data_IF_324487393217
#
_entry.id   IF_324487393217
#
_cell.length_a   1.000
_cell.length_b   1.000
_cell.length_c   1.000
_cell.angle_alpha   90.00
_cell.angle_beta   90.00
_cell.angle_gamma   90.00
#
_symmetry.space_group_name_H-M   'P 1'
#
loop_
_entity.id
_entity.type
_entity.pdbx_description
1 polymer ?
#
# COMPACT_ATOMS: atom_id res chain seq x y z
N UNK A 1 -7.05 7.81 31.26
CA UNK A 1 -7.17 7.76 29.89
C UNK A 1 -5.88 7.02 29.26
N UNK A 2 -6.14 5.83 28.56
CA UNK A 2 -5.36 4.58 27.79
C UNK A 2 -4.52 5.13 26.98
N UNK A 3 -3.52 4.11 26.70
CA UNK A 3 -2.55 5.21 25.86
C UNK A 3 -3.22 4.53 24.21
N UNK A 4 -3.22 5.80 23.28
CA UNK A 4 -3.69 5.84 21.65
C UNK A 4 -3.25 4.32 21.46
N UNK A 5 -3.69 3.88 20.41
CA UNK A 5 -2.84 2.47 19.66
C UNK A 5 -2.12 2.93 18.94
N UNK A 6 -0.80 1.94 18.84
CA UNK A 6 0.22 2.60 17.69
C UNK A 6 -0.43 3.03 16.17
N UNK A 7 -1.47 2.82 15.62
CA UNK A 7 -1.96 2.70 14.36
C UNK A 7 -2.47 4.26 14.31
N UNK A 8 -2.86 4.65 15.42
CA UNK A 8 -3.73 6.28 15.52
C UNK A 8 -1.85 6.98 15.39
N UNK A 9 -0.76 6.79 16.29
CA UNK A 9 -0.04 7.68 16.28
C UNK A 9 0.70 7.28 14.60
N UNK A 10 0.77 6.66 14.13
CA UNK A 10 1.58 6.21 12.43
C UNK A 10 0.21 6.99 11.26
N UNK A 11 -1.35 7.41 11.74
CA UNK A 11 -1.89 8.00 11.42
C UNK A 11 -1.81 9.66 11.52
N UNK A 12 -1.00 10.33 12.63
CA UNK A 12 -0.67 11.70 12.84
C UNK A 12 0.45 11.77 11.98
N UNK A 13 1.39 10.72 12.01
CA UNK A 13 2.75 10.85 11.33
C UNK A 13 2.65 11.01 9.81
N UNK A 14 1.58 10.15 9.36
CA UNK A 14 1.26 10.06 8.13
C UNK A 14 0.79 11.67 7.17
N UNK A 15 0.05 11.73 8.78
CA UNK A 15 -1.44 13.13 8.18
C UNK A 15 -0.05 14.28 7.88
N UNK A 16 0.71 14.32 8.67
CA UNK A 16 2.34 15.20 8.58
C UNK A 16 3.30 15.23 7.71
N UNK A 17 3.29 14.06 7.08
CA UNK A 17 4.33 13.45 6.27
C UNK A 17 4.05 14.48 4.65
N UNK A 18 5.59 15.20 4.64
CA UNK A 18 5.61 15.86 3.12
C UNK A 18 5.69 14.71 1.96
N UNK A 19 6.39 13.67 2.32
CA UNK A 19 6.29 12.70 1.00
C UNK A 19 5.87 11.34 2.16
N UNK A 20 4.42 10.97 1.37
CA UNK A 20 3.84 9.54 2.12
C UNK A 20 4.64 8.37 1.65
N UNK A 21 5.17 8.03 0.90
CA UNK A 21 5.69 7.44 0.01
C UNK A 21 7.07 7.04 0.64
N UNK A 22 8.03 7.92 0.50
CA UNK A 22 9.01 8.14 1.60
C UNK A 22 8.67 7.46 3.29
N UNK A 23 7.49 8.01 3.97
CA UNK A 23 7.35 7.87 4.93
C UNK A 23 6.92 6.23 5.25
N UNK A 24 6.31 5.65 4.21
CA UNK A 24 6.02 4.21 4.22
C UNK A 24 7.18 3.79 4.08
N UNK A 25 8.23 3.76 2.88
CA UNK A 25 9.05 2.68 2.65
C UNK A 25 10.03 2.69 3.21
N UNK A 26 10.34 3.90 3.99
CA UNK A 26 11.36 4.15 5.37
C UNK A 26 10.89 3.11 6.60
N UNK A 27 9.32 3.27 6.48
CA UNK A 27 9.37 2.72 8.34
C UNK A 27 9.03 0.89 7.86
N UNK A 28 8.79 0.80 6.62
CA UNK A 28 9.29 -0.91 6.17
C UNK A 28 10.40 -1.55 6.43
N UNK A 29 11.27 -0.47 5.65
CA UNK A 29 12.77 -0.84 5.74
C UNK A 29 13.15 -0.89 7.09
N UNK A 30 13.05 0.09 7.96
CA UNK A 30 13.47 -0.21 9.56
C UNK A 30 12.80 -1.23 10.82
N UNK A 31 11.67 -1.40 10.09
CA UNK A 31 10.71 -2.31 10.55
C UNK A 31 11.58 -4.14 10.01
N UNK A 32 12.30 -3.96 9.52
CA UNK A 32 13.16 -5.18 8.43
C UNK A 32 12.13 -5.73 7.49
N UNK A 33 11.04 -4.99 7.34
CA UNK A 33 10.06 -5.79 6.22
C UNK A 33 10.47 -5.01 4.76
N UNK A 34 10.85 -6.62 4.11
CA UNK A 34 11.24 -5.98 1.96
C UNK A 34 9.61 -5.58 1.97
N UNK A 35 10.07 -4.79 0.57
CA UNK A 35 9.32 -4.34 -0.24
C UNK A 35 9.66 -3.92 -1.16
N UNK A 36 8.83 -4.66 -2.17
CA UNK A 36 8.95 -4.23 -3.85
C UNK A 36 8.52 -3.00 -4.52
N UNK A 37 9.18 -1.93 -4.86
CA UNK A 37 8.58 -0.40 -5.31
C UNK A 37 8.65 -1.21 -6.66
N UNK A 38 6.98 -0.65 -7.28
CA UNK A 38 6.22 -0.96 -8.28
C UNK A 38 6.23 0.48 -8.82
N UNK A 39 7.18 1.57 -9.51
CA UNK A 39 6.99 2.40 -10.23
C UNK A 39 6.54 2.02 -11.56
N UNK A 40 5.55 2.82 -11.95
CA UNK A 40 5.03 3.03 -13.14
C UNK A 40 4.49 4.00 -13.75
N UNK A 41 5.64 4.37 -14.65
CA UNK A 41 5.11 6.00 -15.04
C UNK A 41 5.34 6.62 -13.81
N UNK A 42 4.48 8.05 -13.30
CA UNK A 42 4.55 8.62 -12.17
C UNK A 42 3.94 7.97 -10.92
N UNK A 43 3.40 6.86 -11.08
CA UNK A 43 3.00 6.02 -9.87
C UNK A 43 4.18 5.38 -8.67
N UNK A 44 4.15 5.68 -7.73
CA UNK A 44 4.97 5.46 -7.11
C UNK A 44 4.47 4.38 -6.01
N UNK A 45 4.35 3.02 -6.25
CA UNK A 45 3.97 1.65 -5.66
C UNK A 45 4.60 1.12 -4.78
N UNK A 46 4.15 0.75 -3.66
CA UNK A 46 4.79 -0.32 -2.84
C UNK A 46 4.22 -1.34 -2.15
N UNK A 47 4.74 -3.04 -2.34
CA UNK A 47 3.88 -4.07 -2.08
C UNK A 47 4.86 -4.58 -0.93
N UNK A 48 4.50 -5.43 0.11
CA UNK A 48 4.78 -6.14 1.41
C UNK A 48 4.42 -7.11 0.57
N UNK A 49 5.70 -8.34 0.95
CA UNK A 49 5.30 -9.96 0.98
C UNK A 49 5.46 -10.63 2.05
N UNK A 50 3.90 -11.67 2.32
CA UNK A 50 3.97 -12.54 3.80
C UNK A 50 3.59 -13.77 3.56
N UNK A 51 4.53 -14.13 2.52
CA UNK A 51 4.48 -15.77 1.62
C UNK A 51 5.94 -16.23 1.13
N UNK A 52 6.07 -17.36 1.17
CA UNK A 52 6.89 -18.24 1.12
C UNK A 52 6.94 -17.97 -0.94
N UNK A 53 8.19 -18.07 -1.55
CA UNK A 53 8.12 -18.34 -3.58
C UNK A 53 8.36 -19.85 -3.50
N UNK A 54 8.28 -20.56 -2.31
CA UNK A 54 8.87 -21.89 -2.87
C UNK A 54 7.19 -22.84 -2.64
N UNK A 55 5.83 -22.21 -2.53
CA UNK A 55 4.78 -23.44 -2.52
C UNK A 55 4.17 -23.08 -3.80
N UNK A 56 4.37 -23.92 -4.59
CA UNK A 56 3.56 -23.98 -6.49
C UNK A 56 2.19 -23.44 -5.84
N UNK A 57 1.65 -22.57 -6.93
CA UNK A 57 0.77 -21.97 -7.24
C UNK A 57 -0.96 -22.61 -6.94
N UNK A 58 -0.47 -23.18 -5.52
CA UNK A 58 -2.03 -24.08 -4.95
C UNK A 58 -3.21 -23.21 -4.17
N UNK A 59 -2.26 -21.82 -3.77
CA UNK A 59 -3.06 -21.14 -2.90
C UNK A 59 -2.96 -19.52 -3.08
N UNK A 60 -4.36 -18.91 -2.90
CA UNK A 60 -4.43 -17.54 -3.41
C UNK A 60 -4.06 -16.58 -2.37
N UNK A 61 -3.12 -16.31 -3.01
CA UNK A 61 -2.37 -14.27 -2.29
C UNK A 61 -3.29 -13.47 -2.02
N UNK A 62 -3.59 -13.38 -0.76
CA UNK A 62 -4.69 -12.48 -0.53
C UNK A 62 -4.18 -11.33 0.57
N UNK A 63 -4.85 -9.36 -1.03
CA UNK A 63 -4.42 -8.61 -1.40
C UNK A 63 -5.04 -8.04 -0.44
N UNK A 64 -4.20 -7.24 1.03
CA UNK A 64 -4.69 -5.86 1.32
C UNK A 64 -4.21 -4.65 0.70
N UNK A 65 -5.07 -3.80 0.57
CA UNK A 65 -4.83 -2.85 0.12
C UNK A 65 -5.06 -0.78 0.17
N UNK A 66 -4.35 -0.34 0.52
CA UNK A 66 -4.81 1.24 0.61
C UNK A 66 -4.32 2.33 -0.38
N UNK A 67 -4.38 3.74 -0.62
CA UNK A 67 -3.84 4.45 -1.49
C UNK A 67 -3.37 5.67 -0.19
N UNK A 68 -2.56 6.20 -0.70
CA UNK A 68 -1.58 7.00 0.78
C UNK A 68 -1.74 8.23 -0.32
N UNK A 69 -1.96 8.52 -1.27
CA UNK A 69 -2.25 10.21 -1.83
C UNK A 69 -3.78 10.60 -1.74
N UNK A 70 -3.27 11.79 -1.24
CA UNK A 70 -4.23 13.07 -0.96
C UNK A 70 -5.01 13.67 -1.96
N UNK A 71 -5.87 14.25 -1.84
CA UNK A 71 -6.35 15.51 -2.70
C UNK A 71 -5.69 16.52 -2.36
N UNK A 72 -4.87 17.63 -3.26
CA UNK A 72 -4.19 18.44 -2.32
C UNK A 72 -4.78 19.61 -1.34
N UNK A 73 -4.33 20.06 -0.67
CA UNK A 73 -5.03 21.10 0.60
C UNK A 73 -6.04 20.48 1.71
N UNK A 74 -6.39 18.70 1.12
CA UNK A 74 -6.71 17.63 2.32
C UNK A 74 -5.82 17.16 2.93
N UNK A 75 -6.11 16.78 4.32
CA UNK A 75 -5.50 15.60 4.96
C UNK A 75 -5.48 14.50 4.26
N UNK A 76 -6.76 13.95 4.37
CA UNK A 76 -6.62 12.36 3.48
C UNK A 76 -6.79 11.86 4.88
N UNK A 77 -7.23 11.95 6.44
CA UNK A 77 -6.90 11.13 6.92
C UNK A 77 -8.23 9.51 7.00
N UNK A 78 -9.24 10.06 6.64
CA UNK A 78 -10.26 8.91 6.62
C UNK A 78 -10.24 8.78 5.23
N UNK A 79 -9.41 9.05 4.07
CA UNK A 79 -8.99 8.53 2.59
C UNK A 79 -8.10 8.77 2.39
N UNK A 80 -7.14 8.12 2.25
CA UNK A 80 -7.29 7.09 2.90
C UNK A 80 -6.03 6.39 3.74
N UNK A 81 -5.34 7.85 4.45
CA UNK A 81 -4.35 7.91 5.38
C UNK A 81 -4.63 6.64 6.75
N UNK A 82 -5.75 6.51 7.22
CA UNK A 82 -6.33 5.99 8.71
C UNK A 82 -6.30 4.34 8.06
N UNK A 83 -6.50 3.81 6.60
CA UNK A 83 -6.04 2.12 6.58
C UNK A 83 -4.75 2.05 6.02
N UNK A 84 -3.86 3.06 5.48
CA UNK A 84 -2.57 3.19 5.05
C UNK A 84 -1.82 2.70 6.35
N UNK A 85 -2.36 3.43 7.77
CA UNK A 85 -1.54 3.65 9.38
C UNK A 85 -1.89 2.09 10.18
N UNK A 86 -3.02 1.76 9.49
CA UNK A 86 -3.34 0.45 10.06
C UNK A 86 -2.76 -0.86 8.59
N UNK A 87 -2.42 -0.61 7.58
CA UNK A 87 -1.63 -1.48 7.13
C UNK A 87 -0.59 -1.94 7.42
N UNK A 88 0.38 -0.55 7.91
CA UNK A 88 1.54 -0.56 8.50
C UNK A 88 1.69 -0.87 9.73
N UNK A 89 0.95 -1.17 10.65
CA UNK A 89 1.19 -1.41 11.55
C UNK A 89 0.59 -3.02 11.72
N UNK A 90 -0.06 -3.30 10.98
CA UNK A 90 -0.24 -5.14 10.65
C UNK A 90 0.52 -5.17 10.12
N UNK A 91 1.64 -5.28 9.10
CA UNK A 91 2.77 -5.03 8.60
C UNK A 91 3.84 -5.47 9.45
N UNK A 92 3.62 -4.42 10.21
CA UNK A 92 5.06 -4.55 11.82
C UNK A 92 4.58 -5.74 12.35
N UNK A 93 3.42 -6.18 12.89
CA UNK A 93 3.27 -6.98 13.53
C UNK A 93 3.12 -8.39 13.13
N UNK A 94 2.83 -8.61 12.07
CA UNK A 94 3.17 -10.02 10.45
C UNK A 94 4.50 -9.94 11.27
N UNK A 95 5.48 -8.87 10.65
CA UNK A 95 6.84 -9.33 10.56
C UNK A 95 7.37 -10.13 11.93
N UNK A 96 6.65 -9.08 13.19
CA UNK A 96 7.19 -9.75 14.45
C UNK A 96 6.94 -10.85 14.56
N UNK A 97 5.33 -11.69 14.46
CA UNK A 97 4.85 -12.79 14.40
C UNK A 97 5.55 -14.03 13.48
N UNK A 98 6.57 -13.51 12.25
CA UNK A 98 7.15 -14.32 11.32
C UNK A 98 6.10 -14.96 10.90
N UNK A 99 4.72 -14.50 10.42
CA UNK A 99 3.88 -14.77 9.63
C UNK A 99 4.21 -14.70 8.16
N UNK A 100 3.75 -15.68 7.27
CA UNK A 100 3.93 -16.77 6.21
C UNK A 100 2.94 -17.22 5.38
N UNK A 101 1.77 -16.56 5.90
CA UNK A 101 0.62 -17.16 5.31
C UNK A 101 -0.52 -16.57 4.11
N UNK A 102 0.58 -16.62 3.27
CA UNK A 102 -0.58 -16.15 1.76
C UNK A 102 -1.10 -14.68 1.45
N UNK A 103 0.10 -13.67 1.86
CA UNK A 103 -0.81 -12.64 2.67
C UNK A 103 0.33 -11.35 1.30
N UNK A 104 -0.07 -10.25 1.19
CA UNK A 104 0.44 -9.32 0.23
C UNK A 104 -0.49 -8.10 1.14
N UNK A 105 0.52 -6.92 1.22
CA UNK A 105 0.02 -5.65 1.47
C UNK A 105 0.94 -4.32 0.26
N UNK A 106 -0.18 -4.07 -0.33
CA UNK A 106 0.44 -3.04 -0.87
C UNK A 106 -1.10 -1.55 -0.77
N UNK A 107 0.57 -0.35 -1.12
CA UNK A 107 0.40 1.02 -0.74
C UNK A 107 0.60 1.66 -2.33
N UNK A 108 -0.71 2.07 -2.20
CA UNK A 108 -1.20 2.86 -3.69
C UNK A 108 -0.94 4.01 -4.04
N UNK A 109 -0.37 4.77 -5.01
CA UNK A 109 -0.67 6.06 -5.42
C UNK A 109 -1.67 6.40 -6.50
N UNK A 110 -1.66 7.42 -6.46
CA UNK A 110 -2.84 8.42 -7.69
C UNK A 110 -4.04 7.96 -7.27
N UNK A 111 -4.64 7.70 -6.77
CA UNK A 111 -6.33 6.60 -6.75
C UNK A 111 -7.02 8.38 -6.63
N UNK A 112 -6.97 9.51 -5.84
CA UNK A 112 -7.34 10.53 -5.95
C UNK A 112 -7.70 11.28 -7.14
N UNK A 113 -6.47 10.92 -7.84
CA UNK A 113 -6.16 11.70 -9.66
C UNK A 113 -7.52 11.62 -10.73
N UNK A 114 -8.16 10.46 -9.72
CA UNK A 114 -9.19 9.82 -10.85
C UNK A 114 -10.31 10.80 -10.47
N UNK A 115 -10.60 11.70 -9.60
CA UNK A 115 -11.73 12.83 -9.35
C UNK A 115 -11.53 13.81 -10.18
N UNK A 116 -10.15 14.39 -10.57
CA UNK A 116 -9.82 15.67 -10.98
C UNK A 116 -10.27 15.94 -12.67
N UNK A 117 -11.08 14.73 -12.87
CA UNK A 117 -10.96 14.89 -14.74
C UNK A 117 -11.40 16.14 -15.51
N UNK A 118 -10.33 17.08 -15.56
CA UNK A 118 -10.69 18.20 -16.50
C UNK A 118 -9.30 18.38 -17.30
N UNK A 119 -7.63 17.64 -16.98
CA UNK A 119 -6.97 17.04 -17.60
C UNK A 119 -6.49 15.66 -17.74
N UNK A 120 -6.88 15.04 -18.60
CA UNK A 120 -5.90 14.24 -19.30
C UNK A 120 -5.92 12.75 -17.98
N UNK A 121 -5.66 13.08 -17.16
CA UNK A 121 -5.70 11.75 -16.27
C UNK A 121 -6.68 10.86 -15.90
N UNK A 122 -6.54 9.69 -16.64
CA UNK A 122 -7.46 8.51 -16.15
C UNK A 122 -7.25 7.65 -15.71
N UNK A 123 -7.97 6.84 -15.13
CA UNK A 123 -8.42 5.08 -14.89
C UNK A 123 -6.72 4.37 -14.39
N UNK A 124 -6.25 4.92 -15.72
CA UNK A 124 -5.53 3.45 -16.16
C UNK A 124 -3.94 4.31 -15.59
N UNK A 125 -4.29 5.52 -15.05
CA UNK A 125 -2.69 6.31 -14.22
C UNK A 125 -2.48 5.99 -12.90
N UNK A 126 -3.86 5.41 -12.07
CA UNK A 126 -3.58 5.02 -10.45
C UNK A 126 -2.79 3.61 -10.35
N UNK A 127 -2.76 3.88 -9.44
CA UNK A 127 -1.44 2.97 -8.54
C UNK A 127 -1.97 1.14 -8.59
N UNK A 128 -3.57 1.03 -8.61
CA UNK A 128 -4.76 0.26 -8.46
C UNK A 128 -4.43 -0.97 -9.96
N UNK A 129 -4.82 0.12 -10.66
CA UNK A 129 -4.64 -0.34 -12.31
C UNK A 129 -3.36 -0.40 -12.99
N UNK A 130 -1.93 -0.05 -12.58
CA UNK A 130 -0.81 -0.01 -13.00
C UNK A 130 -0.43 -1.73 -12.32
N UNK A 131 -1.04 -1.62 -11.09
CA UNK A 131 -1.06 -2.96 -10.23
C UNK A 131 -1.78 -4.42 -10.90
N UNK A 132 -3.02 -4.17 -11.16
CA UNK A 132 -3.65 -4.76 -11.62
C UNK A 132 -2.86 -4.96 -13.17
N UNK A 133 -2.90 -4.15 -14.11
CA UNK A 133 -2.17 -4.56 -15.38
C UNK A 133 -0.74 -5.62 -15.27
N UNK A 134 0.04 -5.22 -14.39
CA UNK A 134 1.34 -5.71 -14.28
C UNK A 134 0.69 -7.33 -13.63
N UNK A 135 0.06 -7.49 -12.87
CA UNK A 135 -0.35 -8.42 -12.54
C UNK A 135 -0.87 -9.25 -13.83
N UNK A 136 -1.68 -9.10 -14.56
CA UNK A 136 -2.47 -9.63 -16.02
C UNK A 136 -0.51 -9.61 -16.85
N UNK A 137 0.24 -9.15 -17.21
CA UNK A 137 1.27 -8.57 -17.97
C UNK A 137 2.24 -10.08 -17.37
N UNK A 138 2.07 -10.66 -16.16
CA UNK A 138 3.05 -11.69 -15.61
C UNK A 138 2.21 -13.08 -15.80
N UNK A 139 1.07 -13.09 -16.53
CA UNK A 139 0.25 -14.26 -15.87
C UNK A 139 -0.69 -14.67 -14.74
N UNK A 140 -0.86 -13.70 -13.73
CA UNK A 140 -1.20 -13.67 -12.82
C UNK A 140 -2.72 -13.53 -12.60
N UNK A 141 -3.27 -14.70 -13.15
CA UNK A 141 -4.63 -14.39 -13.30
C UNK A 141 -4.95 -14.33 -11.87
N UNK A 142 -5.93 -12.95 -11.13
CA UNK A 142 -6.98 -12.38 -10.28
C UNK A 142 -8.05 -13.25 -10.64
N UNK A 143 -8.47 -13.73 -11.33
CA UNK A 143 -10.21 -14.33 -11.40
C UNK A 143 -10.62 -14.64 -9.99
N UNK A 144 -11.02 -13.57 -9.77
CA UNK A 144 -12.05 -13.40 -8.68
C UNK A 144 -13.67 -14.09 -8.99
#
# INVERSE_FOLDING_TARGET
MSEPPRSYKLLEELCRAQDRYAFITQRLARAGIESFNLNQGDARNTVCRFYRDEKPRTRYIKFLAAHYDTVPGAVGANDNLASVAQLLYLAEKLRQQRYQGDLAIAFLDKEELMGQTKEGHGLKDSGGYKLGDLFRKRGINTGL
#
